data_IF_408613421486
#
_entry.id   IF_408613421486
#
_cell.length_a   1.000
_cell.length_b   1.000
_cell.length_c   1.000
_cell.angle_alpha   90.00
_cell.angle_beta   90.00
_cell.angle_gamma   90.00
#
_symmetry.space_group_name_H-M   'P 1'
#
loop_
_entity.id
_entity.type
_entity.pdbx_description
1 polymer ?
#
# COMPACT_ATOMS: atom_id res chain seq x y z
N UNK A 1 -12.20 -7.15 32.65
CA UNK A 1 -10.36 -7.11 32.81
C UNK A 1 -10.11 -8.11 32.31
N UNK A 2 -9.02 -7.70 31.09
CA UNK A 2 -7.60 -7.90 30.50
C UNK A 2 -7.22 -7.09 29.86
N UNK A 3 -6.60 -6.45 30.03
CA UNK A 3 -5.66 -5.38 29.70
C UNK A 3 -4.42 -5.76 28.95
N UNK A 4 -4.45 -6.64 27.74
CA UNK A 4 -2.98 -6.87 26.95
C UNK A 4 -2.38 -5.50 26.73
N UNK A 5 -1.24 -5.13 27.14
CA UNK A 5 -0.83 -4.22 26.78
C UNK A 5 -0.30 -4.01 25.66
N UNK A 6 -1.02 -3.19 24.97
CA UNK A 6 -0.53 -3.08 23.19
C UNK A 6 0.48 -2.11 23.37
N UNK A 7 1.64 -3.13 22.27
CA UNK A 7 3.08 -2.44 22.29
C UNK A 7 3.00 -1.55 21.70
N UNK A 8 2.38 -0.77 21.21
CA UNK A 8 2.25 0.44 20.31
C UNK A 8 3.43 1.29 20.29
N UNK A 9 4.34 1.38 21.21
CA UNK A 9 5.53 2.31 21.18
C UNK A 9 6.97 2.12 19.74
N UNK A 10 6.78 0.20 20.00
CA UNK A 10 7.96 -0.55 19.20
C UNK A 10 7.47 -0.46 17.74
N UNK A 11 6.30 -0.03 17.56
CA UNK A 11 5.59 -0.36 16.08
C UNK A 11 5.67 1.13 15.27
N UNK A 12 5.81 2.06 16.21
CA UNK A 12 6.01 3.69 15.89
C UNK A 12 7.42 3.97 15.73
N UNK A 13 8.35 3.35 16.72
CA UNK A 13 9.79 3.32 16.54
C UNK A 13 10.59 2.82 15.20
N UNK A 14 9.76 1.52 14.60
CA UNK A 14 10.18 0.87 13.64
C UNK A 14 9.53 1.52 12.69
N UNK A 15 8.34 2.41 12.60
CA UNK A 15 7.96 3.33 11.62
C UNK A 15 9.03 4.67 11.91
N UNK A 16 9.41 5.02 11.93
CA UNK A 16 10.23 6.39 12.58
C UNK A 16 11.61 5.73 12.55
N UNK A 17 11.88 4.81 12.89
CA UNK A 17 13.72 4.06 12.19
C UNK A 17 13.53 3.80 10.57
N UNK A 18 13.98 4.87 9.87
CA UNK A 18 13.54 4.63 8.51
C UNK A 18 14.73 3.91 7.99
N UNK A 19 15.32 2.62 8.70
CA UNK A 19 16.14 2.06 8.32
C UNK A 19 16.00 0.49 7.80
N UNK A 20 14.55 0.86 7.71
CA UNK A 20 13.92 -0.60 6.83
C UNK A 20 14.60 -0.79 5.95
N UNK A 21 15.03 -1.47 5.00
CA UNK A 21 14.34 -0.84 3.64
C UNK A 21 13.23 -2.17 2.99
N UNK A 22 12.71 -1.16 3.08
CA UNK A 22 11.53 -1.21 2.45
C UNK A 22 10.75 -1.36 0.89
N UNK A 23 10.52 -2.80 0.58
CA UNK A 23 11.34 -2.94 -0.81
C UNK A 23 10.00 -2.61 -1.88
N UNK A 24 9.40 -1.52 -1.39
CA UNK A 24 8.24 -0.76 -2.21
C UNK A 24 9.15 0.28 -2.40
N UNK A 25 10.26 0.69 -2.02
CA UNK A 25 10.97 2.00 -2.35
C UNK A 25 12.50 1.30 -3.44
N UNK A 26 12.30 0.13 -3.29
CA UNK A 26 13.27 -0.54 -4.20
C UNK A 26 12.14 -1.26 -5.77
N UNK A 27 10.77 -0.85 -5.53
CA UNK A 27 9.82 -0.83 -6.88
C UNK A 27 9.90 0.19 -7.44
N UNK A 28 9.70 0.91 -6.58
CA UNK A 28 9.18 2.89 -7.32
C UNK A 28 10.36 3.84 -6.86
N UNK A 29 11.30 3.83 -6.73
CA UNK A 29 12.30 4.60 -6.33
C UNK A 29 12.14 5.80 -7.63
N UNK A 30 11.75 7.18 -6.64
CA UNK A 30 11.15 8.21 -7.69
C UNK A 30 12.59 8.98 -8.18
N UNK A 31 13.95 8.48 -7.51
CA UNK A 31 15.61 8.66 -8.18
C UNK A 31 15.51 8.36 -9.49
N UNK A 32 14.52 7.37 -10.01
CA UNK A 32 14.76 6.66 -11.39
C UNK A 32 15.14 4.76 -11.49
N UNK A 33 15.51 4.56 -10.53
CA UNK A 33 16.04 3.30 -10.03
C UNK A 33 15.20 1.96 -9.96
N UNK A 34 13.66 2.56 -10.04
CA UNK A 34 12.83 1.81 -9.62
C UNK A 34 12.11 0.45 -10.95
N UNK A 35 12.29 -0.91 -10.34
CA UNK A 35 12.19 -2.07 -11.17
C UNK A 35 11.30 -1.69 -11.68
N UNK A 36 10.13 -1.11 -11.53
CA UNK A 36 8.90 -0.65 -12.27
C UNK A 36 8.74 0.31 -13.34
N UNK A 37 9.56 1.17 -12.96
CA UNK A 37 10.01 2.55 -14.01
C UNK A 37 10.53 1.82 -15.81
N UNK A 38 11.54 1.19 -15.72
CA UNK A 38 11.95 -0.01 -16.47
C UNK A 38 11.22 -0.70 -17.72
N UNK A 39 10.36 -1.21 -16.17
CA UNK A 39 9.78 -2.15 -17.37
C UNK A 39 8.45 -1.26 -18.20
N UNK A 40 7.54 -0.51 -17.61
CA UNK A 40 6.81 0.49 -17.87
C UNK A 40 7.47 1.61 -19.26
N UNK A 41 9.16 1.72 -19.17
CA UNK A 41 9.64 2.42 -20.19
C UNK A 41 9.65 1.28 -21.21
N UNK A 42 10.07 0.26 -21.15
CA UNK A 42 9.91 -0.99 -22.39
C UNK A 42 8.81 -1.11 -22.80
N UNK A 43 7.88 -0.99 -21.80
CA UNK A 43 6.31 -1.58 -22.52
C UNK A 43 5.74 -0.30 -23.06
N UNK A 44 6.08 0.67 -22.78
CA UNK A 44 5.80 2.35 -23.91
C UNK A 44 6.45 2.41 -25.14
N UNK A 45 7.24 1.74 -25.40
CA UNK A 45 8.29 1.39 -26.82
C UNK A 45 7.77 0.14 -27.58
N UNK A 46 7.87 -0.50 -26.92
CA UNK A 46 6.79 -1.70 -27.96
C UNK A 46 5.28 -1.69 -27.77
N UNK A 47 4.77 -0.62 -27.35
CA UNK A 47 3.40 -0.62 -27.19
C UNK A 47 2.51 -2.15 -26.88
N UNK A 48 3.15 -2.91 -25.86
CA UNK A 48 2.73 -3.89 -25.18
C UNK A 48 2.56 -3.85 -24.11
N UNK A 49 1.84 -3.78 -23.27
CA UNK A 49 1.42 -3.53 -21.62
C UNK A 49 1.40 -4.65 -20.80
N UNK A 50 1.49 -6.06 -21.72
CA UNK A 50 0.91 -7.51 -20.73
C UNK A 50 1.94 -7.91 -20.10
N UNK A 51 3.19 -7.66 -20.62
CA UNK A 51 4.74 -7.78 -19.18
C UNK A 51 4.51 -7.17 -18.30
N UNK A 52 3.77 -6.12 -18.14
CA UNK A 52 3.98 -4.55 -17.46
C UNK A 52 2.71 -4.88 -16.40
N UNK A 53 1.72 -5.89 -16.68
CA UNK A 53 0.40 -6.00 -16.23
C UNK A 53 0.83 -7.43 -15.10
N UNK A 54 1.45 -7.86 -16.21
CA UNK A 54 2.07 -9.30 -14.91
C UNK A 54 2.98 -8.74 -13.69
N UNK A 55 4.09 -8.09 -14.33
CA UNK A 55 4.98 -7.32 -13.30
C UNK A 55 4.19 -7.05 -12.26
N UNK A 56 3.38 -6.17 -12.51
CA UNK A 56 2.47 -5.33 -11.28
C UNK A 56 1.20 -6.20 -10.57
N UNK A 57 0.59 -6.57 -11.34
CA UNK A 57 -0.19 -8.03 -10.33
C UNK A 57 1.26 -8.99 -9.58
N UNK A 58 2.22 -9.37 -10.12
CA UNK A 58 2.99 -10.00 -9.14
C UNK A 58 3.81 -9.06 -8.24
N UNK A 59 4.35 -7.56 -8.18
CA UNK A 59 5.24 -7.02 -7.26
C UNK A 59 4.19 -6.06 -6.81
N UNK A 60 3.01 -6.19 -6.79
CA UNK A 60 1.68 -5.14 -6.05
C UNK A 60 1.09 -5.57 -5.20
N UNK A 61 0.45 -6.85 -5.35
CA UNK A 61 -0.55 -7.99 -4.79
C UNK A 61 -0.07 -7.86 -3.52
N UNK A 62 0.96 -8.55 -3.36
CA UNK A 62 1.59 -8.61 -1.69
C UNK A 62 1.25 -7.53 -0.49
N UNK A 63 1.70 -6.26 -1.33
CA UNK A 63 1.33 -5.41 -0.35
C UNK A 63 -0.10 -4.35 0.07
N UNK A 64 -1.19 -5.37 -1.25
CA UNK A 64 -2.34 -4.52 -1.09
C UNK A 64 -3.07 -5.76 0.00
N UNK A 65 -3.82 -4.63 0.58
CA UNK A 65 -4.58 -5.46 1.85
C UNK A 65 -5.50 -6.48 1.52
N UNK A 66 -5.10 -7.50 1.65
CA UNK A 66 -6.14 -8.79 1.75
C UNK A 66 -5.68 -9.05 0.06
N UNK A 67 -4.32 -8.88 -0.56
CA UNK A 67 -3.89 -9.34 -1.95
C UNK A 67 -4.91 -8.74 -2.66
N UNK A 68 -5.15 -7.49 -2.62
CA UNK A 68 -6.29 -7.12 -3.38
C UNK A 68 -7.53 -7.45 -3.31
N UNK A 69 -8.33 -8.51 -2.63
CA UNK A 69 -9.63 -8.90 -2.56
C UNK A 69 -10.08 -8.23 -1.64
N UNK A 70 -10.35 -7.41 -1.67
CA UNK A 70 -11.19 -6.05 -1.36
C UNK A 70 -12.59 -6.69 -1.85
N UNK A 71 -13.71 -6.22 -1.20
CA UNK A 71 -15.12 -5.94 -1.54
C UNK A 71 -15.31 -4.13 -2.46
N UNK A 72 -15.83 -4.50 -3.14
CA UNK A 72 -16.46 -3.22 -3.60
C UNK A 72 -17.59 -2.62 -2.93
N UNK A 73 -17.33 -1.49 -2.18
CA UNK A 73 -17.95 -0.75 -1.18
C UNK A 73 -18.40 0.50 -2.08
N UNK A 74 -19.50 1.05 -2.11
CA UNK A 74 -19.97 2.03 -2.25
C UNK A 74 -19.24 3.39 -1.19
N UNK A 75 -18.80 4.44 -2.01
CA UNK A 75 -17.56 5.52 -0.78
C UNK A 75 -18.92 6.15 0.01
N UNK A 76 -19.95 5.97 -0.30
CA UNK A 76 -21.26 6.08 0.92
C UNK A 76 -21.17 5.75 2.27
N UNK A 77 -20.60 4.67 1.76
CA UNK A 77 -20.64 3.52 3.19
C UNK A 77 -19.60 3.51 4.04
N UNK A 78 -18.42 4.27 3.11
CA UNK A 78 -17.02 4.52 3.84
C UNK A 78 -17.47 6.11 4.98
N UNK A 79 -17.63 6.53 3.92
CA UNK A 79 -18.11 8.11 4.61
C UNK A 79 -19.11 8.09 5.90
N UNK A 80 -20.34 7.18 5.91
CA UNK A 80 -21.10 7.19 7.19
C UNK A 80 -20.55 6.30 8.16
N UNK A 81 -19.63 5.36 8.12
CA UNK A 81 -19.05 4.62 8.94
C UNK A 81 -17.56 5.43 9.50
N UNK A 82 -16.76 6.68 9.17
CA UNK A 82 -16.30 7.39 9.99
C UNK A 82 -16.84 8.68 9.91
N UNK A 83 -18.23 8.77 9.86
CA UNK A 83 -19.10 9.91 10.73
C UNK A 83 -19.52 9.22 11.87
N UNK A 84 -19.62 7.99 11.59
CA UNK A 84 -20.12 7.27 13.34
C UNK A 84 -18.99 7.18 14.45
N UNK A 85 -18.14 7.19 14.01
CA UNK A 85 -17.03 7.12 14.64
C UNK A 85 -16.14 8.31 15.03
N UNK A 86 -16.73 10.14 14.35
CA UNK A 86 -16.11 10.28 15.15
C UNK A 86 -17.23 10.99 16.26
N UNK A 87 -16.22 11.53 17.68
CA UNK A 87 -17.10 11.92 18.66
C UNK A 87 -17.51 13.13 18.43
N UNK A 88 -19.13 12.97 18.78
CA UNK A 88 -19.90 14.38 18.67
C UNK A 88 -19.55 15.31 19.58
N UNK A 89 -18.69 16.35 19.01
CA UNK A 89 -18.93 17.51 19.73
C UNK A 89 -20.10 18.03 20.43
N UNK A 90 -19.68 17.89 22.10
CA UNK A 90 -20.72 18.66 22.97
C UNK A 90 -20.96 20.22 22.16
#
# INVERSE_FOLDING_TARGET
MGNTESNESDAVKRQAEGGGNFPMYELLDLGGGGSLMEVSQRAMVKKDFKELDEVIRSKVTPYLYNGGNGKMVPVIHLALLRNKGRPRSK
#
